data_IF_288259385514
#
_entry.id   IF_288259385514
#
_cell.length_a   1.000
_cell.length_b   1.000
_cell.length_c   1.000
_cell.angle_alpha   90.00
_cell.angle_beta   90.00
_cell.angle_gamma   90.00
#
_symmetry.space_group_name_H-M   'P 1'
#
loop_
_entity.id
_entity.type
_entity.pdbx_description
1 polymer ?
#
# COMPACT_ATOMS: atom_id res chain seq x y z
N UNK A 1 9.89 -18.17 33.81
CA UNK A 1 9.92 -16.56 34.47
C UNK A 1 9.80 -15.66 33.19
N UNK A 2 11.23 -15.96 32.02
CA UNK A 2 11.01 -15.28 30.61
C UNK A 2 9.84 -15.32 29.70
N UNK A 3 9.08 -16.60 29.79
CA UNK A 3 8.42 -16.45 28.72
C UNK A 3 6.90 -16.00 29.54
N UNK A 4 6.61 -15.57 30.50
CA UNK A 4 5.65 -14.86 30.66
C UNK A 4 5.60 -13.16 30.90
N UNK A 5 6.80 -12.64 30.28
CA UNK A 5 7.11 -11.71 30.49
C UNK A 5 6.73 -11.19 28.37
N UNK A 6 7.53 -12.23 27.85
CA UNK A 6 7.66 -12.19 26.13
C UNK A 6 5.52 -12.51 25.71
N UNK A 7 4.39 -12.72 26.80
CA UNK A 7 3.49 -12.78 26.44
C UNK A 7 2.89 -11.35 27.13
N UNK A 8 2.92 -10.62 27.69
CA UNK A 8 2.85 -9.42 28.26
C UNK A 8 3.11 -8.24 27.22
N UNK A 9 4.28 -8.03 26.67
CA UNK A 9 4.68 -7.06 25.92
C UNK A 9 3.67 -7.39 24.26
N UNK A 10 3.06 -8.67 24.09
CA UNK A 10 2.43 -8.95 22.97
C UNK A 10 0.78 -8.35 23.52
N UNK A 11 0.57 -8.67 24.80
CA UNK A 11 -0.78 -8.28 24.93
C UNK A 11 -1.07 -6.73 25.38
N UNK A 12 0.26 -5.68 25.55
CA UNK A 12 -0.15 -4.48 25.82
C UNK A 12 -0.34 -3.29 24.53
N UNK A 13 -0.07 -3.91 23.56
CA UNK A 13 -0.18 -3.37 22.20
C UNK A 13 -1.82 -3.52 21.75
N UNK A 14 -2.77 -4.16 22.22
CA UNK A 14 -4.18 -4.41 22.11
C UNK A 14 -5.48 -4.11 23.06
N UNK A 15 -4.61 -3.02 23.82
CA UNK A 15 -5.73 -2.29 24.99
C UNK A 15 -5.58 -0.85 25.04
N UNK A 16 -5.31 -0.21 23.72
CA UNK A 16 -5.26 1.66 23.35
C UNK A 16 -5.29 2.19 22.61
N UNK A 17 -7.06 1.63 22.20
CA UNK A 17 -7.51 2.23 21.23
C UNK A 17 -9.10 2.06 21.19
N UNK A 18 -9.79 2.37 22.25
CA UNK A 18 -10.79 2.13 22.33
C UNK A 18 -11.34 3.86 23.00
N UNK A 19 -11.00 4.77 21.96
CA UNK A 19 -11.38 6.18 21.53
C UNK A 19 -12.04 6.51 20.55
N UNK A 20 -13.13 7.31 20.27
CA UNK A 20 -14.05 7.34 18.65
C UNK A 20 -12.87 7.98 18.26
N UNK A 21 -12.53 6.69 17.03
CA UNK A 21 -11.48 7.33 16.04
C UNK A 21 -12.41 7.02 14.61
N UNK A 22 -12.99 8.07 13.96
CA UNK A 22 -13.54 8.24 12.44
C UNK A 22 -13.28 6.80 11.91
N UNK A 23 -14.49 6.68 11.27
CA UNK A 23 -14.18 5.23 10.57
C UNK A 23 -13.00 4.96 9.83
N UNK A 24 -12.44 6.03 8.93
CA UNK A 24 -11.38 7.05 8.33
C UNK A 24 -9.84 6.31 8.57
N UNK A 25 -10.13 6.52 9.97
CA UNK A 25 -8.76 7.04 10.59
C UNK A 25 -8.79 5.26 11.23
N UNK A 26 -10.08 4.39 11.44
CA UNK A 26 -9.90 2.96 11.89
C UNK A 26 -9.36 1.84 10.48
N UNK A 27 -10.65 2.67 9.37
CA UNK A 27 -10.02 1.65 7.99
C UNK A 27 -8.62 1.60 7.50
N UNK A 28 -8.08 2.81 7.91
CA UNK A 28 -6.70 3.28 7.56
C UNK A 28 -5.34 2.34 8.30
N UNK A 29 -5.87 2.12 9.72
CA UNK A 29 -5.23 1.70 10.80
C UNK A 29 -5.37 -0.15 10.79
N UNK A 30 -6.14 -0.51 10.36
CA UNK A 30 -7.05 -1.30 10.10
C UNK A 30 -6.35 -2.31 8.54
N UNK A 31 -6.37 -1.47 7.74
CA UNK A 31 -5.84 -1.77 6.25
C UNK A 31 -4.32 -2.09 6.53
N UNK A 32 -3.59 -1.36 7.48
CA UNK A 32 -2.00 -0.95 7.24
C UNK A 32 -1.65 -2.69 7.69
N UNK A 33 -2.62 -2.52 9.00
CA UNK A 33 -1.96 -3.98 9.58
C UNK A 33 -2.10 -5.33 9.07
N UNK A 34 -3.65 -5.15 8.41
CA UNK A 34 -3.92 -6.19 7.46
C UNK A 34 -2.92 -6.89 6.10
N UNK A 35 -2.97 -5.28 5.46
CA UNK A 35 -2.23 -5.20 4.34
C UNK A 35 -0.67 -6.01 4.59
N UNK A 36 -0.07 -5.40 5.84
CA UNK A 36 1.04 -5.78 6.00
C UNK A 36 1.29 -7.46 6.79
N UNK A 37 0.20 -7.91 7.14
CA UNK A 37 0.40 -9.42 7.97
C UNK A 37 0.11 -9.94 6.15
N UNK A 38 -0.86 -9.54 5.68
CA UNK A 38 -0.90 -10.77 4.23
C UNK A 38 -0.08 -10.17 3.27
N UNK A 39 0.86 -8.74 3.05
CA UNK A 39 1.86 -8.88 2.12
C UNK A 39 3.06 -9.72 2.73
N UNK A 40 3.17 -10.03 4.17
CA UNK A 40 4.40 -10.76 4.80
C UNK A 40 4.14 -12.01 4.38
N UNK A 41 3.26 -12.75 4.15
CA UNK A 41 2.38 -13.85 3.97
C UNK A 41 2.49 -14.61 3.04
N UNK A 42 2.13 -13.66 2.00
CA UNK A 42 1.90 -14.01 0.07
C UNK A 42 3.56 -13.34 -0.58
N UNK A 43 4.29 -12.74 0.08
CA UNK A 43 5.88 -12.42 -0.21
C UNK A 43 6.54 -14.01 -0.32
N UNK A 44 7.47 -13.94 -1.10
CA UNK A 44 9.12 -14.79 -0.75
C UNK A 44 9.66 -14.31 0.33
N UNK A 45 9.47 -12.69 0.45
CA UNK A 45 10.33 -12.07 0.98
C UNK A 45 9.46 -11.11 2.33
N UNK A 46 9.12 -11.74 3.31
CA UNK A 46 8.08 -10.95 3.96
C UNK A 46 8.44 -10.13 4.90
N UNK A 47 9.55 -9.44 4.89
CA UNK A 47 9.88 -8.09 5.43
C UNK A 47 9.69 -7.07 4.10
N UNK A 48 9.49 -7.14 2.88
CA UNK A 48 9.37 -6.69 1.38
C UNK A 48 7.84 -6.44 1.25
N UNK A 49 7.38 -7.63 1.62
CA UNK A 49 5.71 -8.22 1.31
C UNK A 49 5.22 -7.42 2.74
N UNK A 50 5.18 -7.68 3.47
CA UNK A 50 4.62 -6.73 5.37
C UNK A 50 4.79 -5.19 4.36
N UNK A 51 5.76 -4.19 4.00
CA UNK A 51 6.55 -2.89 4.12
C UNK A 51 5.32 -2.50 2.47
N UNK A 52 5.39 -3.49 1.50
CA UNK A 52 4.41 -3.07 -0.01
C UNK A 52 2.58 -3.52 0.94
N UNK A 53 2.70 -4.39 1.69
CA UNK A 53 1.38 -4.18 1.62
C UNK A 53 0.81 -3.03 3.11
N UNK A 54 1.35 -2.90 3.68
CA UNK A 54 1.26 -1.78 4.37
C UNK A 54 1.31 -0.65 3.69
N UNK A 55 1.95 -0.41 3.36
CA UNK A 55 1.82 1.43 2.69
C UNK A 55 0.69 1.32 1.51
N UNK A 56 0.63 0.28 0.94
CA UNK A 56 -0.40 0.42 -0.34
C UNK A 56 -1.65 0.40 0.76
N UNK A 57 -2.16 -0.70 1.73
CA UNK A 57 -3.04 -0.77 2.51
C UNK A 57 -3.71 0.24 2.91
N UNK A 58 -2.79 1.23 3.98
CA UNK A 58 -2.99 2.23 4.31
C UNK A 58 -3.53 3.38 3.80
N UNK A 59 -2.79 3.65 2.92
CA UNK A 59 -3.30 4.58 1.59
C UNK A 59 -4.46 4.85 1.03
N UNK A 60 -4.46 3.50 0.16
CA UNK A 60 -5.39 2.90 -0.56
C UNK A 60 -6.14 2.68 -0.13
N UNK A 61 -6.46 1.99 1.09
CA UNK A 61 -7.17 1.40 2.04
C UNK A 61 -8.54 2.41 2.36
N UNK A 62 -7.86 3.33 2.77
CA UNK A 62 -8.51 5.04 3.31
C UNK A 62 -9.26 5.56 1.99
N UNK A 63 -8.53 5.68 0.15
CA UNK A 63 -9.23 6.24 -0.38
C UNK A 63 -9.99 5.89 -1.20
N UNK A 64 -9.54 4.53 -1.80
CA UNK A 64 -10.20 3.60 -2.66
C UNK A 64 -10.85 2.20 -2.09
N UNK A 65 -10.87 2.13 -0.84
CA UNK A 65 -11.47 1.15 -0.02
C UNK A 65 -11.07 -0.34 -0.31
N UNK A 66 -11.30 -1.63 -0.10
CA UNK A 66 -10.93 -2.83 0.11
C UNK A 66 -10.97 -3.77 -1.35
N UNK A 67 -11.14 -2.75 -2.47
CA UNK A 67 -11.50 -2.87 -4.02
C UNK A 67 -9.78 -3.32 -4.27
N UNK A 68 -8.66 -2.78 -4.03
CA UNK A 68 -7.21 -3.12 -4.43
C UNK A 68 -6.99 -4.56 -4.09
N UNK A 69 -7.17 -5.44 -5.36
CA UNK A 69 -5.64 -6.68 -4.98
C UNK A 69 -4.55 -6.62 -5.11
N UNK A 70 -3.93 -8.33 -5.48
CA UNK A 70 -3.01 -8.37 -5.76
C UNK A 70 -2.43 -7.96 -7.20
N UNK A 71 -3.24 -7.76 -7.87
CA UNK A 71 -3.32 -7.50 -9.53
C UNK A 71 -2.92 -6.49 -9.68
N UNK A 72 -3.68 -5.40 -9.11
CA UNK A 72 -3.65 -4.12 -9.19
C UNK A 72 -2.20 -3.19 -8.37
N UNK A 73 -1.78 -4.01 -7.21
CA UNK A 73 -0.30 -3.60 -6.96
C UNK A 73 0.80 -3.93 -7.40
N UNK A 74 0.61 -5.02 -8.21
CA UNK A 74 1.48 -5.60 -9.44
C UNK A 74 1.83 -4.78 -10.60
N UNK A 75 0.54 -4.06 -10.83
CA UNK A 75 0.70 -3.07 -12.33
C UNK A 75 1.11 -1.93 -11.76
N UNK A 76 0.75 -1.21 -10.46
CA UNK A 76 1.14 -0.45 -10.02
C UNK A 76 2.76 -0.32 -10.09
N UNK A 77 3.52 -1.59 -9.20
CA UNK A 77 4.78 -1.58 -9.22
C UNK A 77 5.35 -1.73 -11.06
N UNK A 78 4.81 -2.20 -12.02
CA UNK A 78 5.43 -2.07 -13.45
C UNK A 78 4.83 -1.06 -13.88
N UNK A 79 4.20 -0.13 -13.51
CA UNK A 79 4.00 1.10 -13.92
C UNK A 79 4.94 2.11 -13.25
N UNK A 80 5.49 2.02 -11.63
CA UNK A 80 6.84 2.91 -11.57
C UNK A 80 8.00 2.27 -12.02
N UNK A 81 7.84 0.97 -12.14
CA UNK A 81 9.49 1.03 -12.69
C UNK A 81 9.57 0.57 -14.50
N UNK A 82 8.54 0.49 -15.20
CA UNK A 82 8.51 0.50 -17.04
C UNK A 82 8.35 1.72 -17.41
N UNK A 83 7.50 2.40 -16.66
CA UNK A 83 6.73 3.75 -17.47
C UNK A 83 7.67 5.24 -17.37
N UNK A 84 8.09 5.74 -18.13
CA UNK A 84 8.73 7.32 -17.94
C UNK A 84 7.52 7.77 -17.51
N UNK A 85 8.25 8.84 -16.66
CA UNK A 85 7.80 10.20 -15.63
C UNK A 85 6.51 11.04 -16.45
N UNK A 86 5.45 10.81 -15.76
CA UNK A 86 4.23 11.53 -16.85
C UNK A 86 3.42 11.07 -17.71
N UNK A 87 3.50 9.53 -17.88
CA UNK A 87 2.98 8.32 -18.94
C UNK A 87 2.32 8.02 -18.38
N UNK A 88 0.71 7.85 -18.59
CA UNK A 88 -0.09 7.07 -17.68
C UNK A 88 -0.17 5.64 -18.31
N UNK A 89 0.05 4.32 -16.82
CA UNK A 89 -0.49 3.27 -17.67
C UNK A 89 -1.87 2.76 -17.14
N UNK A 90 -3.02 2.50 -17.89
CA UNK A 90 -4.05 1.83 -17.38
C UNK A 90 -4.15 0.65 -17.95
N UNK A 91 -5.35 0.22 -16.66
CA UNK A 91 -5.70 -1.67 -16.70
C UNK A 91 -7.02 -1.53 -16.02
N UNK A 92 -7.61 -2.28 -16.40
CA UNK A 92 -9.07 -2.84 -15.85
C UNK A 92 -8.52 -4.03 -15.28
N UNK A 93 -8.85 -4.40 -13.81
CA UNK A 93 -8.87 -5.51 -12.82
C UNK A 93 -9.62 -6.66 -13.29
N UNK A 94 -9.25 -7.78 -13.56
CA UNK A 94 -9.51 -9.03 -14.15
C UNK A 94 -11.02 -9.30 -13.19
N UNK A 95 -10.71 -9.14 -11.97
CA UNK A 95 -11.51 -10.11 -10.67
C UNK A 95 -12.56 -9.54 -9.87
N UNK A 96 -12.13 -7.82 -10.16
CA UNK A 96 -13.31 -6.82 -9.75
C UNK A 96 -13.98 -5.68 -10.57
N UNK A 97 -13.26 -6.21 -12.23
CA UNK A 97 -13.77 -4.88 -13.09
C UNK A 97 -13.51 -3.55 -12.32
N UNK A 98 -12.65 -2.89 -11.47
CA UNK A 98 -12.31 -1.73 -11.61
C UNK A 98 -11.48 -1.23 -12.28
N UNK A 99 -11.95 -0.40 -12.46
CA UNK A 99 -10.71 0.63 -14.09
C UNK A 99 -9.68 1.79 -13.52
N UNK A 100 -8.20 1.16 -13.33
CA UNK A 100 -7.42 2.03 -13.07
C UNK A 100 -6.35 2.75 -14.14
N UNK A 101 -5.71 3.64 -13.47
CA UNK A 101 -4.76 4.35 -14.13
C UNK A 101 -3.61 4.70 -13.51
N UNK A 102 -2.28 4.66 -13.48
CA UNK A 102 -1.42 4.86 -12.96
C UNK A 102 -0.59 5.97 -13.63
N UNK A 103 -0.20 7.05 -12.76
CA UNK A 103 0.90 7.91 -13.69
C UNK A 103 2.04 8.14 -12.35
N UNK A 104 3.38 7.83 -13.20
CA UNK A 104 4.88 8.31 -12.29
C UNK A 104 5.41 9.74 -12.52
N UNK A 105 5.52 10.17 -11.62
CA UNK A 105 6.68 11.35 -11.62
C UNK A 105 7.91 11.07 -11.39
N UNK A 106 8.97 11.96 -11.29
CA UNK A 106 10.15 12.02 -11.54
C UNK A 106 11.17 11.27 -10.50
N UNK A 107 12.14 10.12 -11.19
CA UNK A 107 12.95 9.95 -9.76
C UNK A 107 13.92 10.77 -9.30
N UNK A 108 13.87 10.66 -7.93
CA UNK A 108 14.84 11.42 -7.18
C UNK A 108 15.46 10.84 -6.17
N UNK A 109 16.58 10.76 -5.86
CA UNK A 109 16.85 10.36 -4.70
C UNK A 109 17.13 10.93 -2.86
N UNK A 110 16.74 10.21 -1.98
CA UNK A 110 16.85 10.81 -0.33
C UNK A 110 17.07 9.38 0.34
N UNK A 111 17.54 9.51 1.13
CA UNK A 111 17.83 8.66 2.33
C UNK A 111 18.66 7.50 1.36
N UNK A 112 19.48 7.14 0.56
CA UNK A 112 20.48 6.74 -0.12
C UNK A 112 19.26 5.57 -1.22
N UNK A 113 17.92 5.75 -0.87
CA UNK A 113 16.99 4.91 -1.99
C UNK A 113 16.49 6.28 -2.71
N UNK A 114 15.47 5.55 -4.06
CA UNK A 114 15.66 5.84 -5.40
C UNK A 114 13.52 6.66 -4.72
N UNK A 115 13.06 7.72 -4.89
CA UNK A 115 11.89 7.77 -4.78
C UNK A 115 10.95 8.37 -6.24
N UNK A 116 9.72 7.74 -6.29
CA UNK A 116 8.81 8.32 -7.20
C UNK A 116 7.84 8.55 -6.38
N UNK A 117 7.37 9.81 -6.84
CA UNK A 117 5.70 10.20 -7.03
C UNK A 117 4.97 9.33 -7.89
N UNK A 118 3.65 9.44 -7.45
CA UNK A 118 2.55 8.76 -8.09
C UNK A 118 1.18 9.11 -7.92
N UNK A 119 0.38 9.40 -9.12
CA UNK A 119 -0.57 9.91 -9.06
C UNK A 119 -1.42 8.01 -9.44
N UNK A 120 -2.46 7.72 -8.81
CA UNK A 120 -3.42 6.36 -9.04
C UNK A 120 -5.27 7.30 -9.10
N UNK A 121 -5.54 6.99 -10.43
CA UNK A 121 -6.96 6.95 -10.53
C UNK A 121 -7.44 5.70 -10.11
N UNK A 122 -8.78 5.64 -9.96
CA UNK A 122 -9.86 4.24 -9.70
C UNK A 122 -11.13 4.81 -10.01
N UNK A 123 -11.78 3.94 -10.36
CA UNK A 123 -13.18 4.28 -11.21
C UNK A 123 -13.94 3.04 -10.62
N UNK A 124 -14.20 2.93 -8.78
CA UNK A 124 -14.60 2.01 -8.53
C UNK A 124 -16.55 2.91 -8.12
N UNK A 125 -17.61 1.50 -8.58
CA UNK A 125 -18.62 1.95 -8.54
C UNK A 125 -19.34 2.74 -9.31
N UNK A 126 -18.53 3.64 -10.19
CA UNK A 126 -19.28 4.50 -10.96
C UNK A 126 -18.38 5.73 -10.58
N UNK A 127 -17.74 6.08 -9.22
CA UNK A 127 -17.11 7.42 -8.71
C UNK A 127 -15.55 7.61 -9.18
N UNK A 128 -15.43 8.50 -9.45
CA UNK A 128 -13.62 8.44 -9.93
C UNK A 128 -12.92 8.65 -8.24
N UNK A 129 -11.82 7.83 -8.04
CA UNK A 129 -11.19 8.33 -6.55
C UNK A 129 -9.73 8.76 -7.50
N UNK A 130 -9.31 9.93 -6.86
CA UNK A 130 -7.81 10.16 -7.28
C UNK A 130 -7.21 9.59 -5.98
N UNK A 131 -5.56 9.40 -5.84
CA UNK A 131 -4.87 9.07 -4.96
C UNK A 131 -3.21 9.27 -5.26
N UNK A 132 -3.07 10.68 -4.80
CA UNK A 132 -1.60 10.87 -5.03
C UNK A 132 -0.78 10.16 -3.56
N UNK A 133 0.30 9.67 -3.96
CA UNK A 133 0.79 8.21 -3.61
C UNK A 133 2.85 9.00 -3.47
N UNK A 134 3.46 8.69 -2.81
CA UNK A 134 5.28 8.86 -2.97
C UNK A 134 5.50 7.16 -2.96
N UNK A 135 6.56 6.35 -3.61
CA UNK A 135 7.25 5.25 -3.60
C UNK A 135 8.44 5.19 -3.68
N UNK A 136 9.33 4.08 -2.74
CA UNK A 136 10.54 4.02 -3.14
C UNK A 136 10.92 2.82 -3.68
N UNK A 137 11.84 2.38 -4.36
CA UNK A 137 12.56 1.23 -5.05
C UNK A 137 13.44 0.79 -3.58
N UNK A 138 12.84 0.02 -3.58
CA UNK A 138 14.20 -1.23 -2.92
C UNK A 138 15.50 -1.99 -4.20
N UNK A 139 16.26 -2.52 -3.34
CA UNK A 139 17.33 -3.07 -4.37
C UNK A 139 17.16 -4.69 -5.54
N UNK A 140 16.11 -4.79 -5.00
CA UNK A 140 15.37 -6.44 -5.48
C UNK A 140 14.24 -5.84 -6.87
N UNK A 141 14.26 -3.98 -6.45
CA UNK A 141 13.53 -3.97 -7.95
C UNK A 141 12.04 -3.52 -7.62
N UNK A 142 11.41 -3.86 -6.03
CA UNK A 142 10.35 -3.56 -5.68
C UNK A 142 9.65 -2.11 -5.57
N UNK A 143 8.91 -1.91 -5.39
CA UNK A 143 8.15 -0.56 -5.14
C UNK A 143 7.36 -0.55 -4.02
N UNK A 144 7.81 0.16 -2.96
CA UNK A 144 6.67 0.51 -2.00
C UNK A 144 6.10 2.09 -1.73
N UNK A 145 5.74 1.63 -1.93
CA UNK A 145 3.77 2.89 -1.76
C UNK A 145 3.92 3.33 -0.08
N UNK A 146 4.79 5.30 0.10
CA UNK A 146 4.42 5.59 1.24
C UNK A 146 3.99 7.10 0.89
N UNK A 147 3.75 7.68 2.09
CA UNK A 147 3.02 9.00 2.13
C UNK A 147 3.87 9.92 2.33
#
# INVERSE_FOLDING_TARGET
>A
MKRIIASLVLGAFLLSAVGCADKAQSGAGLGALTGAAVGALTSKNKISGAAIGAGIGALLGYAIGNEMDKYDKEQINKTLETQPSGRPMAWKNPDNGTQYEATPGTPYSSNDKIYRDITIKANVNGEEKDVKAKAYRNADGTWVLVQ
#
